data_IF_136917461423
#
_entry.id   IF_136917461423
#
_cell.length_a   1.000
_cell.length_b   1.000
_cell.length_c   1.000
_cell.angle_alpha   90.00
_cell.angle_beta   90.00
_cell.angle_gamma   90.00
#
_symmetry.space_group_name_H-M   'P 1'
#
loop_
_entity.id
_entity.type
_entity.pdbx_description
1 polymer ?
#
# COMPACT_ATOMS: atom_id res chain seq x y z
N UNK A 1 13.95 -1.19 23.02
CA UNK A 1 13.85 -2.82 22.99
C UNK A 1 14.38 -3.82 21.41
N UNK A 2 14.90 -4.51 21.44
CA UNK A 2 15.37 -5.07 19.90
C UNK A 2 14.17 -6.36 19.79
N UNK A 3 13.02 -5.62 19.78
CA UNK A 3 11.72 -7.17 19.15
C UNK A 3 11.99 -6.63 18.01
N UNK A 4 11.56 -7.58 16.78
CA UNK A 4 10.44 -7.89 15.83
C UNK A 4 9.22 -7.33 15.68
N UNK A 5 8.31 -6.52 14.86
CA UNK A 5 7.72 -6.04 14.78
C UNK A 5 6.60 -5.83 13.35
N UNK A 6 5.36 -6.32 13.97
CA UNK A 6 4.19 -6.20 12.54
C UNK A 6 3.98 -4.96 13.06
N UNK A 7 3.79 -3.96 12.15
CA UNK A 7 3.06 -3.00 12.36
C UNK A 7 1.59 -2.70 10.99
N UNK A 8 1.08 -2.40 11.22
CA UNK A 8 -0.52 -1.67 10.33
C UNK A 8 0.27 -0.71 9.47
N UNK A 9 -0.60 -0.66 7.77
CA UNK A 9 -0.42 -0.08 6.95
C UNK A 9 -1.08 1.06 7.45
N UNK A 10 -0.57 2.46 7.15
CA UNK A 10 0.75 2.47 6.66
C UNK A 10 2.20 2.36 7.54
N UNK A 11 3.24 2.23 6.84
CA UNK A 11 4.15 1.54 7.70
C UNK A 11 4.85 3.26 8.76
N UNK A 12 3.98 4.44 8.25
CA UNK A 12 4.62 5.47 9.16
C UNK A 12 3.49 7.06 8.61
N UNK A 13 3.56 8.25 9.06
CA UNK A 13 2.90 9.26 9.02
C UNK A 13 3.84 9.66 7.41
N UNK A 14 4.92 9.91 7.65
CA UNK A 14 5.92 10.46 6.66
C UNK A 14 6.65 9.17 6.18
N UNK A 15 7.45 9.70 5.18
CA UNK A 15 8.67 8.89 4.55
C UNK A 15 9.97 9.29 5.65
N UNK A 16 10.18 10.35 6.25
CA UNK A 16 11.20 10.61 6.80
C UNK A 16 11.20 9.69 8.19
N UNK A 17 9.54 9.28 8.70
CA UNK A 17 9.37 8.64 10.02
C UNK A 17 9.81 6.77 9.27
N UNK A 18 8.98 6.90 8.03
CA UNK A 18 9.31 5.53 7.76
C UNK A 18 10.70 5.15 7.53
N UNK A 19 11.92 5.83 6.99
CA UNK A 19 13.54 5.59 7.24
C UNK A 19 13.99 5.46 8.71
N UNK A 20 13.31 6.35 9.49
CA UNK A 20 13.71 5.96 11.12
C UNK A 20 13.41 4.23 11.27
N UNK A 21 12.01 4.17 11.29
CA UNK A 21 11.76 2.74 11.45
C UNK A 21 12.30 1.40 10.57
N UNK A 22 12.79 1.35 9.54
CA UNK A 22 13.81 0.97 8.42
C UNK A 22 14.87 0.94 9.32
N UNK A 23 15.78 1.51 9.50
CA UNK A 23 17.14 1.98 9.85
C UNK A 23 17.15 1.46 11.40
N UNK A 24 16.39 1.24 11.96
CA UNK A 24 16.24 0.84 13.29
C UNK A 24 16.06 -0.69 13.80
N UNK A 25 15.46 -1.25 12.37
CA UNK A 25 15.01 -2.42 12.25
C UNK A 25 16.48 -3.26 11.98
N UNK A 26 17.49 -2.45 11.01
CA UNK A 26 18.71 -3.02 10.59
C UNK A 26 19.44 -2.37 11.42
N UNK A 27 19.32 -1.45 12.04
CA UNK A 27 20.65 -1.71 13.17
C UNK A 27 20.49 -2.74 14.51
N UNK A 28 19.31 -3.04 14.62
CA UNK A 28 18.98 -4.01 15.76
C UNK A 28 18.94 -5.28 15.16
N UNK A 29 19.13 -5.67 14.04
CA UNK A 29 18.70 -6.60 13.09
C UNK A 29 17.30 -7.40 13.93
N UNK A 30 16.52 -6.55 13.27
CA UNK A 30 15.63 -7.04 13.56
C UNK A 30 14.23 -7.14 12.13
N UNK A 31 13.18 -7.90 12.48
CA UNK A 31 12.18 -7.86 11.60
C UNK A 31 11.57 -6.95 11.35
N UNK A 32 10.95 -5.57 10.93
CA UNK A 32 9.91 -5.26 10.66
C UNK A 32 9.23 -5.45 9.52
N UNK A 33 8.02 -5.80 9.66
CA UNK A 33 7.04 -5.83 8.66
C UNK A 33 5.66 -5.04 8.96
N UNK A 34 5.39 -4.39 7.29
CA UNK A 34 4.38 -3.77 7.10
C UNK A 34 3.09 -4.73 6.94
N UNK A 35 2.16 -4.92 7.10
CA UNK A 35 0.54 -5.36 7.02
C UNK A 35 -0.15 -4.82 5.68
N UNK A 36 0.79 -5.56 4.95
CA UNK A 36 0.23 -5.24 3.70
C UNK A 36 -0.80 -6.34 3.28
N UNK A 37 -1.82 -6.82 3.95
CA UNK A 37 -2.30 -8.32 4.28
C UNK A 37 -2.74 -8.69 2.31
N UNK A 38 -2.99 -7.57 1.60
CA UNK A 38 -3.26 -8.42 0.21
C UNK A 38 -2.15 -9.13 -0.01
N UNK A 39 -1.12 -9.13 -0.18
CA UNK A 39 -0.05 -9.87 -0.56
C UNK A 39 -0.46 -11.21 -0.16
N UNK A 40 -0.88 -11.26 0.64
CA UNK A 40 -0.93 -13.30 0.90
C UNK A 40 -2.89 -13.47 0.12
N UNK A 41 -3.29 -12.72 -0.62
CA UNK A 41 -4.49 -12.42 -0.78
C UNK A 41 -4.37 -14.32 -2.19
N UNK A 42 -5.46 -15.24 -1.36
CA UNK A 42 -5.34 -16.66 -2.22
C UNK A 42 -5.06 -16.51 -3.79
N UNK A 43 -5.91 -15.31 -4.28
CA UNK A 43 -5.87 -15.70 -6.08
C UNK A 43 -4.64 -15.20 -6.66
N UNK A 44 -4.09 -13.84 -5.67
CA UNK A 44 -2.44 -13.48 -6.17
C UNK A 44 -1.66 -14.22 -5.42
N UNK A 45 -1.84 -14.93 -4.57
CA UNK A 45 -0.64 -16.23 -4.78
C UNK A 45 -0.84 -17.02 -5.43
N UNK A 46 -1.84 -17.60 -5.92
CA UNK A 46 -2.44 -18.68 -7.14
C UNK A 46 -1.86 -18.32 -8.51
N UNK A 47 -2.02 -16.40 -8.74
CA UNK A 47 -1.85 -15.70 -10.20
C UNK A 47 0.48 -15.58 -10.19
N UNK A 48 0.52 -15.74 -9.09
CA UNK A 48 2.67 -15.39 -8.66
C UNK A 48 2.69 -15.94 -9.65
N UNK A 49 2.97 -17.47 -9.78
CA UNK A 49 3.87 -18.58 -10.44
C UNK A 49 3.15 -18.70 -12.19
N UNK A 50 2.73 -18.42 -12.47
CA UNK A 50 1.78 -18.42 -13.74
C UNK A 50 2.05 -16.56 -14.83
N UNK A 51 2.10 -16.05 -13.63
CA UNK A 51 2.19 -14.68 -14.56
C UNK A 51 4.26 -14.51 -14.70
N UNK A 52 4.15 -13.82 -16.02
CA UNK A 52 5.57 -14.00 -16.76
C UNK A 52 6.17 -12.34 -17.11
N UNK A 53 5.08 -11.42 -17.58
CA UNK A 53 5.64 -10.19 -18.29
C UNK A 53 4.38 -9.43 -18.17
N UNK A 54 3.32 -9.11 -16.98
CA UNK A 54 2.74 -8.41 -17.00
C UNK A 54 2.69 -6.95 -17.85
N UNK A 55 1.94 -6.77 -19.16
CA UNK A 55 2.49 -4.88 -19.77
C UNK A 55 1.43 -4.22 -18.84
N UNK A 56 0.42 -4.56 -18.48
CA UNK A 56 -0.47 -3.35 -18.14
C UNK A 56 -1.28 -4.02 -16.80
N UNK A 57 -1.86 -2.95 -15.93
CA UNK A 57 -2.74 -3.58 -14.98
C UNK A 57 -3.89 -2.60 -14.95
N UNK A 58 -4.91 -3.08 -14.72
CA UNK A 58 -6.28 -2.18 -14.28
C UNK A 58 -6.90 -2.81 -12.91
N UNK A 59 -7.39 -1.68 -11.90
CA UNK A 59 -7.89 -2.03 -10.59
C UNK A 59 -8.26 -1.27 -10.63
N UNK A 60 -10.01 -1.71 -9.86
CA UNK A 60 -11.31 -1.12 -9.83
C UNK A 60 -11.20 -1.49 -7.99
N UNK A 61 -11.50 -0.82 -7.33
CA UNK A 61 -11.50 -0.57 -5.71
C UNK A 61 -12.80 0.11 -5.19
N UNK A 62 -13.52 -0.43 -4.89
CA UNK A 62 -14.77 0.12 -4.54
C UNK A 62 -15.18 -0.03 -3.28
N UNK A 63 -15.07 1.21 -2.43
CA UNK A 63 -16.10 1.50 -0.73
C UNK A 63 -16.59 1.92 -0.75
N UNK A 64 -17.66 1.34 0.21
CA UNK A 64 -19.08 1.69 0.90
C UNK A 64 -18.38 2.82 1.46
N UNK A 65 -19.46 3.72 1.17
CA UNK A 65 -19.01 5.67 1.79
C UNK A 65 -19.73 5.12 3.66
N UNK A 66 -18.97 4.95 4.47
CA UNK A 66 -18.94 5.24 5.73
C UNK A 66 -19.04 6.47 6.64
N UNK A 67 -19.15 6.30 7.93
CA UNK A 67 -19.07 8.10 8.42
C UNK A 67 -17.63 8.17 8.36
N UNK A 68 -17.06 6.75 8.82
CA UNK A 68 -15.08 7.06 9.17
C UNK A 68 -14.78 7.02 7.26
N UNK A 69 -15.40 7.29 6.63
CA UNK A 69 -14.69 7.96 4.94
C UNK A 69 -14.69 9.02 5.12
N UNK A 70 -15.16 10.10 6.16
CA UNK A 70 -15.27 11.49 5.91
C UNK A 70 -13.56 11.99 6.39
N UNK A 71 -12.95 11.41 7.32
CA UNK A 71 -11.87 11.14 8.49
C UNK A 71 -10.75 10.48 7.53
N UNK A 72 -10.62 10.14 6.18
CA UNK A 72 -9.33 9.54 5.60
C UNK A 72 -9.74 9.75 3.99
N UNK A 73 -8.14 9.61 4.14
CA UNK A 73 -7.76 10.11 2.34
C UNK A 73 -7.71 8.54 2.12
N UNK A 74 -8.96 8.66 0.51
CA UNK A 74 -8.59 7.16 -0.04
C UNK A 74 -7.46 6.82 -0.70
N UNK A 75 -6.58 7.23 -0.77
CA UNK A 75 -5.29 6.67 -1.60
C UNK A 75 -4.85 6.20 -0.40
N UNK A 76 -4.36 6.58 0.72
CA UNK A 76 -3.56 5.86 1.72
C UNK A 76 -4.72 4.63 3.04
N UNK A 77 -6.21 4.64 2.87
CA UNK A 77 -6.31 4.08 3.11
C UNK A 77 -7.04 2.80 2.64
N UNK A 78 -7.37 3.15 1.19
CA UNK A 78 -8.26 2.17 -0.05
C UNK A 78 -6.81 1.45 -0.90
N UNK A 79 -6.62 2.77 -1.41
CA UNK A 79 -5.85 2.32 -2.84
C UNK A 79 -4.79 2.07 -2.53
N UNK A 80 -4.09 2.31 -1.61
CA UNK A 80 -2.37 2.10 -0.68
C UNK A 80 -2.01 0.34 -0.63
N UNK A 81 -3.46 -0.23 -0.71
CA UNK A 81 -3.16 -2.30 -1.26
C UNK A 81 -2.98 -2.22 -2.65
N UNK A 82 -3.75 -1.77 -3.35
CA UNK A 82 -3.67 -2.03 -4.73
C UNK A 82 -2.25 -1.22 -4.78
N UNK A 83 -1.41 -0.14 -4.89
CA UNK A 83 -0.44 0.46 -4.74
C UNK A 83 0.86 -0.39 -4.24
N UNK A 84 0.58 -1.31 -3.85
CA UNK A 84 1.38 -1.89 -3.04
C UNK A 84 1.87 -3.25 -4.00
N UNK A 85 0.49 -4.13 -4.35
CA UNK A 85 0.41 -5.23 -5.08
C UNK A 85 1.22 -4.88 -6.17
N UNK A 86 0.73 -3.39 -6.82
CA UNK A 86 1.30 -3.47 -8.52
C UNK A 86 2.70 -3.07 -8.17
N UNK A 87 3.32 -2.42 -7.48
CA UNK A 87 4.82 -2.15 -6.88
C UNK A 87 5.33 -3.63 -6.94
N UNK A 88 4.87 -4.34 -6.26
CA UNK A 88 5.18 -5.98 -6.19
C UNK A 88 5.21 -6.66 -7.70
N UNK A 89 4.00 -6.72 -7.88
CA UNK A 89 4.30 -7.65 -9.37
C UNK A 89 4.41 -7.11 -10.86
N UNK A 90 5.35 -5.48 -11.11
CA UNK A 90 5.74 -4.78 -11.84
C UNK A 90 6.96 -5.08 -11.88
N UNK A 91 7.49 -4.92 -10.12
CA UNK A 91 8.92 -4.93 -10.51
C UNK A 91 10.28 -3.84 -11.11
N UNK A 92 9.12 -2.56 -11.00
CA UNK A 92 10.14 -1.50 -11.57
C UNK A 92 10.04 -0.54 -11.13
N UNK A 93 11.21 0.47 -11.30
CA UNK A 93 10.73 2.02 -10.54
C UNK A 93 9.68 3.12 -11.22
N UNK A 94 8.70 3.16 -10.64
CA UNK A 94 7.89 4.38 -11.10
C UNK A 94 8.95 5.36 -12.25
N UNK A 95 8.03 5.55 -13.31
CA UNK A 95 8.82 6.93 -14.08
C UNK A 95 7.56 8.21 -14.41
N UNK A 96 6.45 7.77 -13.81
CA UNK A 96 5.17 9.06 -14.05
C UNK A 96 3.91 8.51 -13.54
N UNK A 97 3.74 9.49 -12.93
CA UNK A 97 2.17 9.14 -12.37
C UNK A 97 1.06 10.26 -12.82
N UNK A 98 0.16 9.87 -13.25
CA UNK A 98 -1.22 11.02 -13.67
C UNK A 98 -1.85 10.49 -13.13
N UNK A 99 -3.11 11.38 -12.08
CA UNK A 99 -4.03 11.51 -10.87
C UNK A 99 -5.53 12.58 -11.26
N UNK A 100 -6.20 11.83 -10.93
CA UNK A 100 -7.73 12.70 -10.98
C UNK A 100 -8.81 12.33 -9.70
N UNK A 101 -8.98 13.26 -9.44
CA UNK A 101 -9.50 12.87 -7.75
C UNK A 101 -10.99 14.14 -8.09
N UNK A 102 -12.26 13.30 -7.56
CA UNK A 102 -13.57 14.13 -7.91
C UNK A 102 -14.27 13.93 -6.65
N UNK A 103 -14.20 15.27 -6.26
CA UNK A 103 -15.43 15.38 -5.28
C UNK A 103 -16.80 15.03 -5.02
N UNK A 104 -17.11 13.67 -4.66
CA UNK A 104 -18.74 13.69 -5.16
C UNK A 104 -19.45 13.63 -4.00
N UNK A 105 -18.46 13.33 -3.02
CA UNK A 105 -19.56 13.11 -1.20
C UNK A 105 -19.37 14.88 -0.77
N UNK A 106 -17.75 15.02 -0.70
CA UNK A 106 -17.03 16.05 0.27
C UNK A 106 -16.67 16.62 -0.81
N UNK A 107 -16.09 17.96 0.17
CA UNK A 107 -15.24 19.14 -0.93
C UNK A 107 -14.08 18.60 -0.69
N UNK A 108 -13.75 17.50 -0.36
CA UNK A 108 -12.48 16.35 -0.46
C UNK A 108 -12.05 16.32 -1.67
N UNK A 109 -11.17 15.96 -2.25
CA UNK A 109 -11.05 15.38 -3.21
C UNK A 109 -9.70 13.68 -3.63
N UNK A 110 -9.50 13.59 -1.65
CA UNK A 110 -9.00 12.98 -1.48
C UNK A 110 -10.13 11.93 -0.38
#
# INVERSE_FOLDING_TARGET
QGIDVLIEKPIAASVSEADLLSDAARQYARILQVGHLERFNPALVAVLPIMKEPLYFEVHRLGVFSPRSLDIDVVYDVMIHDLDILLTLADSPVTSIHALGIPVITDKVD
#
